data_IF_784037063809
#
_entry.id   IF_784037063809
#
_cell.length_a   1.000
_cell.length_b   1.000
_cell.length_c   1.000
_cell.angle_alpha   90.00
_cell.angle_beta   90.00
_cell.angle_gamma   90.00
#
_symmetry.space_group_name_H-M   'P 1'
#
loop_
_entity.id
_entity.type
_entity.pdbx_description
1 polymer ?
#
# COMPACT_ATOMS: atom_id res chain seq x y z
N UNK A 1 0.53 6.94 -21.79
CA UNK A 1 -1.13 7.50 -21.50
C UNK A 1 -1.21 8.67 -22.37
N UNK A 2 -2.63 8.74 -23.16
CA UNK A 2 -3.46 10.00 -24.17
C UNK A 2 -2.89 11.35 -22.95
N UNK A 3 -3.22 11.61 -21.85
CA UNK A 3 -2.54 12.15 -20.96
C UNK A 3 -1.74 12.50 -20.31
N UNK A 4 -0.79 13.56 -20.93
CA UNK A 4 0.64 13.92 -21.08
C UNK A 4 0.90 13.92 -19.79
N UNK A 5 0.18 14.93 -18.70
CA UNK A 5 0.68 15.31 -17.50
C UNK A 5 0.71 14.25 -16.44
N UNK A 6 -0.59 13.35 -16.56
CA UNK A 6 -0.24 12.05 -15.54
C UNK A 6 0.76 11.04 -16.28
N UNK A 7 1.46 10.53 -17.47
CA UNK A 7 2.45 10.25 -18.24
C UNK A 7 4.07 10.78 -17.43
N UNK A 8 3.74 12.32 -17.66
CA UNK A 8 5.13 13.49 -17.31
C UNK A 8 5.25 12.64 -15.76
N UNK A 9 4.20 13.07 -14.92
CA UNK A 9 4.37 12.52 -13.18
C UNK A 9 4.70 11.51 -12.83
N UNK A 10 4.41 10.43 -13.82
CA UNK A 10 4.33 8.59 -13.71
C UNK A 10 5.85 8.75 -13.73
N UNK A 11 6.63 9.06 -15.20
CA UNK A 11 7.80 8.69 -15.78
C UNK A 11 9.18 9.38 -14.63
N UNK A 12 8.50 10.91 -14.21
CA UNK A 12 9.61 11.64 -12.97
C UNK A 12 9.41 10.48 -11.78
N UNK A 13 8.32 9.97 -11.36
CA UNK A 13 8.29 9.32 -9.93
C UNK A 13 9.46 8.02 -10.28
N UNK A 14 9.05 7.64 -11.77
CA UNK A 14 9.61 6.11 -11.60
C UNK A 14 11.41 6.75 -11.60
N UNK A 15 12.07 7.85 -12.61
CA UNK A 15 13.25 7.83 -12.92
C UNK A 15 13.57 8.65 -11.07
N UNK A 16 12.94 9.27 -10.17
CA UNK A 16 13.22 9.46 -8.99
C UNK A 16 13.27 8.45 -7.65
N UNK A 17 12.53 7.30 -8.07
CA UNK A 17 12.82 6.49 -7.46
C UNK A 17 14.05 5.40 -7.61
N UNK A 18 14.68 4.90 -8.75
CA UNK A 18 15.66 4.52 -9.02
C UNK A 18 16.97 4.98 -8.46
N UNK A 19 16.81 6.85 -8.79
CA UNK A 19 17.81 7.55 -8.55
C UNK A 19 18.30 7.44 -6.87
N UNK A 20 17.30 7.40 -6.12
CA UNK A 20 17.05 7.44 -4.52
C UNK A 20 17.17 5.76 -4.02
N UNK A 21 17.47 5.07 -5.16
CA UNK A 21 17.77 3.37 -4.66
C UNK A 21 19.05 3.26 -5.28
N UNK A 22 20.37 3.58 -5.14
CA UNK A 22 21.79 3.16 -5.74
C UNK A 22 22.34 2.50 -5.01
N UNK A 23 21.70 1.92 -3.85
CA UNK A 23 21.94 0.42 -3.51
C UNK A 23 21.32 0.49 -2.17
N UNK A 24 21.01 1.36 -0.91
CA UNK A 24 19.85 1.41 -0.63
C UNK A 24 18.87 2.46 -0.58
N UNK A 25 17.61 2.21 0.14
CA UNK A 25 16.59 3.07 -0.28
C UNK A 25 16.42 4.07 0.90
N UNK A 26 16.70 5.48 0.01
CA UNK A 26 16.31 6.89 0.75
C UNK A 26 15.06 7.61 0.47
N UNK A 27 14.62 7.99 1.10
CA UNK A 27 13.15 8.69 1.28
C UNK A 27 13.37 10.10 0.80
N UNK A 28 14.63 10.98 1.08
CA UNK A 28 14.59 11.78 0.16
C UNK A 28 15.94 12.13 -0.01
N UNK A 29 16.72 13.17 -1.12
CA UNK A 29 17.87 13.82 -0.85
C UNK A 29 18.70 14.19 0.34
N UNK A 30 18.07 14.84 0.95
CA UNK A 30 18.72 16.16 1.96
C UNK A 30 18.43 15.11 3.52
N UNK A 31 17.66 15.48 3.98
CA UNK A 31 17.35 15.23 5.62
C UNK A 31 16.94 13.79 5.51
N UNK A 32 16.16 13.10 4.53
CA UNK A 32 16.10 12.07 4.61
C UNK A 32 16.86 11.05 3.34
N UNK A 33 18.01 11.44 3.44
CA UNK A 33 19.00 10.91 3.17
C UNK A 33 19.72 9.39 4.14
N UNK A 34 18.40 8.41 4.70
CA UNK A 34 18.69 7.67 5.92
C UNK A 34 18.13 6.73 4.96
N UNK A 35 17.71 5.71 6.17
CA UNK A 35 17.13 4.13 6.29
C UNK A 35 15.78 4.45 7.33
N UNK A 36 14.65 3.99 6.63
CA UNK A 36 13.23 3.39 7.38
C UNK A 36 13.29 2.46 6.84
N UNK A 37 12.53 1.09 7.43
CA UNK A 37 11.71 0.35 6.76
C UNK A 37 10.71 1.01 6.10
N UNK A 38 9.62 1.51 6.79
CA UNK A 38 8.59 2.19 6.45
C UNK A 38 8.75 2.06 4.80
N UNK A 39 8.92 4.02 4.39
CA UNK A 39 9.80 4.28 3.57
C UNK A 39 10.31 2.71 2.07
N UNK A 40 11.16 2.32 2.73
CA UNK A 40 11.55 1.13 1.89
C UNK A 40 10.78 0.06 1.89
N UNK A 41 10.30 -0.06 2.40
CA UNK A 41 8.68 -0.99 2.20
C UNK A 41 7.93 -1.18 0.88
N UNK A 42 7.27 0.77 0.90
CA UNK A 42 6.71 1.11 -0.44
C UNK A 42 7.46 1.44 -1.81
N UNK A 43 8.54 1.72 -1.56
CA UNK A 43 9.79 2.09 -2.33
C UNK A 43 10.20 0.97 -3.30
N UNK A 44 10.63 0.11 -2.81
CA UNK A 44 10.99 -1.47 -3.22
C UNK A 44 9.58 -2.05 -3.74
N UNK A 45 8.62 -1.93 -2.96
CA UNK A 45 7.18 -2.97 -3.98
C UNK A 45 6.82 -1.67 -4.90
N UNK A 46 6.86 -0.75 -5.11
CA UNK A 46 6.89 -0.12 -6.58
C UNK A 46 8.18 -0.66 -7.23
N UNK A 47 9.15 -0.50 -7.35
CA UNK A 47 10.28 -1.19 -8.20
C UNK A 47 10.31 -2.58 -8.11
N UNK A 48 9.85 -3.49 -7.55
CA UNK A 48 9.84 -4.81 -8.60
C UNK A 48 8.36 -5.14 -8.82
N UNK A 49 7.57 -4.00 -8.77
CA UNK A 49 6.38 -4.04 -9.52
C UNK A 49 6.68 -3.63 -11.21
N UNK A 50 7.29 -2.42 -11.08
CA UNK A 50 7.98 -2.33 -12.31
C UNK A 50 8.81 -3.33 -12.70
N UNK A 51 9.56 -4.28 -12.86
CA UNK A 51 10.54 -5.44 -13.09
C UNK A 51 11.99 -5.10 -12.45
N UNK A 52 12.47 -4.08 -11.80
CA UNK A 52 13.29 -3.53 -11.52
C UNK A 52 14.01 -4.76 -10.08
N UNK A 53 13.27 -5.94 -10.70
CA UNK A 53 14.13 -7.24 -9.45
C UNK A 53 15.38 -7.26 -8.90
N UNK A 54 16.86 -6.55 -9.49
CA UNK A 54 18.10 -6.70 -9.18
C UNK A 54 18.54 -5.49 -8.45
N UNK A 55 17.57 -4.67 -8.78
CA UNK A 55 18.05 -3.47 -7.52
C UNK A 55 17.65 -3.75 -6.33
N UNK A 56 15.67 -4.09 -6.13
CA UNK A 56 15.20 -4.60 -5.41
C UNK A 56 15.97 -5.61 -4.21
N UNK A 57 16.45 -6.63 -4.86
CA UNK A 57 17.24 -7.96 -4.57
C UNK A 57 18.48 -7.34 -3.80
N UNK A 58 19.19 -5.97 -4.19
CA UNK A 58 20.34 -5.64 -4.01
C UNK A 58 19.85 -4.79 -1.97
N UNK A 59 18.99 -4.18 -2.12
CA UNK A 59 18.55 -3.29 -1.25
C UNK A 59 17.96 -4.21 -0.01
N UNK A 60 17.13 -5.33 -0.16
CA UNK A 60 17.13 -6.42 0.53
C UNK A 60 17.91 -7.29 1.02
N UNK A 61 18.81 -7.44 0.56
CA UNK A 61 20.01 -7.98 0.47
C UNK A 61 20.76 -7.10 2.08
N UNK A 62 20.49 -5.84 2.05
CA UNK A 62 21.14 -5.27 3.15
C UNK A 62 20.20 -5.33 4.77
N UNK A 63 19.19 -5.54 4.42
CA UNK A 63 17.84 -5.56 5.68
C UNK A 63 18.73 -6.53 6.99
N UNK A 64 18.54 -7.49 6.73
CA UNK A 64 19.40 -8.40 7.81
C UNK A 64 20.96 -7.86 8.58
N UNK A 65 21.65 -7.01 8.03
CA UNK A 65 22.39 -6.49 8.75
C UNK A 65 21.91 -5.08 9.37
N UNK A 66 20.66 -5.03 10.01
CA UNK A 66 19.72 -3.89 10.06
C UNK A 66 18.81 -4.83 11.52
N UNK A 67 19.22 -5.72 11.58
CA UNK A 67 18.75 -6.50 12.61
C UNK A 67 19.21 -6.80 13.60
N UNK A 68 18.30 -6.72 14.79
CA UNK A 68 19.01 -6.59 15.94
C UNK A 68 19.02 -8.22 16.22
N UNK A 69 20.09 -8.51 17.20
CA UNK A 69 20.16 -10.09 18.38
C UNK A 69 18.49 -10.73 18.52
N UNK A 70 17.65 -9.78 18.81
CA UNK A 70 16.51 -9.78 19.32
C UNK A 70 15.25 -10.73 18.82
N UNK A 71 15.90 -9.94 17.17
CA UNK A 71 15.04 -9.85 15.98
C UNK A 71 13.97 -8.78 15.63
N UNK A 72 14.27 -7.21 16.52
CA UNK A 72 14.00 -6.33 16.14
C UNK A 72 14.83 -5.43 15.19
N UNK A 73 14.03 -5.24 13.80
CA UNK A 73 14.55 -4.92 12.99
C UNK A 73 14.54 -3.25 13.00
N UNK A 74 15.56 -2.67 13.34
CA UNK A 74 15.89 -1.08 13.73
C UNK A 74 16.30 -0.52 13.03
N UNK A 75 15.63 0.69 12.24
CA UNK A 75 16.20 1.55 12.05
C UNK A 75 16.05 3.03 13.19
N UNK A 76 14.97 3.29 13.51
CA UNK A 76 14.35 4.34 14.20
C UNK A 76 13.93 3.48 15.87
N UNK A 77 14.40 3.86 17.10
CA UNK A 77 13.81 3.62 18.14
C UNK A 77 12.34 3.80 18.54
N UNK A 78 11.77 2.35 18.79
CA UNK A 78 10.32 2.80 19.18
C UNK A 78 9.42 2.97 18.14
N UNK A 79 9.73 1.88 16.63
CA UNK A 79 8.82 1.80 15.63
C UNK A 79 8.70 0.44 15.73
N UNK A 80 7.74 0.32 16.02
CA UNK A 80 7.27 -1.21 15.53
C UNK A 80 6.67 -2.00 14.71
N UNK A 81 6.31 -1.33 13.73
CA UNK A 81 6.10 -1.45 12.13
C UNK A 81 7.05 -2.12 11.20
N UNK A 82 8.37 -1.70 12.01
CA UNK A 82 9.22 -2.18 10.57
C UNK A 82 9.51 -3.89 10.60
N UNK A 83 9.57 -4.45 11.54
CA UNK A 83 9.13 -5.83 11.63
C UNK A 83 8.10 -6.67 10.55
N UNK A 84 6.96 -6.22 10.77
CA UNK A 84 6.11 -6.39 9.87
C UNK A 84 5.81 -6.02 8.54
N UNK A 85 7.05 -4.72 8.08
CA UNK A 85 7.44 -4.22 6.57
C UNK A 85 8.23 -5.05 6.39
N UNK A 86 9.47 -5.24 6.83
CA UNK A 86 10.31 -5.88 6.36
C UNK A 86 9.91 -7.21 5.96
N UNK A 87 9.50 -8.11 7.03
CA UNK A 87 8.63 -9.48 6.48
C UNK A 87 8.17 -9.40 5.18
N UNK A 88 7.26 -8.73 4.95
CA UNK A 88 6.19 -8.28 4.00
C UNK A 88 6.62 -7.74 2.80
N UNK A 89 7.67 -6.80 2.51
CA UNK A 89 8.33 -7.00 1.47
C UNK A 89 9.43 -7.74 0.72
N UNK A 90 9.91 -8.96 1.80
CA UNK A 90 10.45 -10.37 1.82
C UNK A 90 9.40 -10.64 0.79
N UNK A 91 8.35 -10.68 1.33
CA UNK A 91 7.07 -11.90 0.65
C UNK A 91 6.72 -11.14 -0.85
N UNK A 92 6.78 -9.89 -0.51
CA UNK A 92 6.11 -9.05 -2.12
C UNK A 92 7.58 -9.54 -2.75
N UNK A 93 8.34 -9.26 -2.67
CA UNK A 93 9.92 -10.17 -3.19
C UNK A 93 9.73 -11.44 -3.90
N UNK A 94 9.56 -12.25 -2.97
CA UNK A 94 9.39 -14.01 -3.61
C UNK A 94 8.36 -13.88 -4.36
N UNK A 95 6.65 -13.20 -3.98
CA UNK A 95 5.65 -13.48 -4.19
C UNK A 95 5.43 -12.98 -6.55
N UNK A 96 6.33 -11.76 -6.22
CA UNK A 96 6.17 -11.15 -7.25
C UNK A 96 7.77 -11.51 -8.62
N UNK A 97 8.59 -11.81 -7.97
CA UNK A 97 9.88 -12.50 -8.66
C UNK A 97 9.29 -14.26 -9.27
N UNK A 98 8.40 -14.93 -8.05
CA UNK A 98 8.57 -16.54 -8.03
C UNK A 98 10.46 -16.98 -7.77
N UNK A 99 10.52 -15.66 -7.23
CA UNK A 99 12.14 -16.55 -6.52
C UNK A 99 12.12 -17.16 -4.82
N UNK A 100 13.04 -18.15 -4.98
CA UNK A 100 13.16 -19.08 -3.51
C UNK A 100 14.18 -17.66 -3.34
N UNK A 101 13.54 -17.71 -2.08
CA UNK A 101 14.38 -16.20 -1.13
C UNK A 101 15.70 -17.22 -0.43
N UNK A 102 16.56 -15.87 -0.50
CA UNK A 102 17.96 -16.78 0.30
C UNK A 102 17.95 -17.53 2.05
N UNK A 103 18.79 -18.26 2.20
CA UNK A 103 18.57 -18.94 3.58
C UNK A 103 18.76 -17.48 4.84
N UNK A 104 19.54 -16.88 4.27
CA UNK A 104 19.80 -15.61 5.42
C UNK A 104 19.00 -14.80 5.07
N UNK A 105 17.62 -15.19 4.61
CA UNK A 105 16.35 -14.00 4.61
C UNK A 105 15.42 -15.05 5.09
N UNK A 106 15.14 -15.80 5.13
CA UNK A 106 14.52 -16.62 5.79
C UNK A 106 14.51 -16.74 7.22
N UNK A 107 16.12 -16.66 7.29
CA UNK A 107 16.10 -16.53 8.94
C UNK A 107 16.11 -15.02 9.29
N UNK A 108 16.07 -14.05 8.91
CA UNK A 108 15.80 -12.77 9.43
C UNK A 108 14.41 -12.76 9.30
N UNK A 109 13.63 -13.61 8.52
CA UNK A 109 12.07 -13.52 8.65
C UNK A 109 11.78 -14.70 10.25
N UNK A 110 12.33 -15.42 9.94
CA UNK A 110 12.17 -16.25 11.02
C UNK A 110 12.20 -15.54 12.71
N UNK A 111 13.41 -14.89 13.53
CA UNK A 111 13.72 -14.06 13.57
C UNK A 111 12.82 -12.88 14.29
N UNK A 112 12.50 -12.36 13.20
CA UNK A 112 11.29 -11.30 13.02
C UNK A 112 9.87 -11.72 13.70
N UNK A 113 9.80 -12.61 12.71
CA UNK A 113 8.24 -13.21 12.88
C UNK A 113 8.30 -13.50 15.21
N UNK A 114 9.61 -14.06 15.49
CA UNK A 114 8.86 -14.53 16.54
C UNK A 114 9.39 -13.40 17.64
N UNK A 115 10.32 -12.18 17.27
CA UNK A 115 9.92 -11.07 17.89
C UNK A 115 8.75 -10.25 17.57
N UNK A 116 7.73 -10.19 17.09
CA UNK A 116 6.48 -9.79 17.00
C UNK A 116 5.92 -10.39 18.53
N UNK A 117 5.66 -11.83 18.06
CA UNK A 117 4.82 -12.25 19.35
C UNK A 117 5.36 -11.89 20.82
N UNK A 118 6.85 -11.83 21.00
CA UNK A 118 7.48 -11.65 22.30
C UNK A 118 7.56 -10.22 22.26
N UNK A 119 7.18 -9.25 21.45
CA UNK A 119 7.29 -7.93 22.10
C UNK A 119 5.61 -7.53 22.62
N UNK A 120 4.52 -8.33 21.93
CA UNK A 120 3.22 -7.75 22.41
C UNK A 120 3.01 -7.93 23.82
N UNK A 121 1.75 -6.85 24.50
CA UNK A 121 1.58 -7.28 25.81
C UNK A 121 0.79 -8.23 26.06
N UNK A 122 0.71 -8.66 27.33
CA UNK A 122 -0.21 -9.76 28.30
C UNK A 122 -1.61 -9.17 27.92
N UNK A 123 -2.40 -10.29 27.48
CA UNK A 123 -3.98 -9.98 27.37
C UNK A 123 -4.68 -9.62 28.55
N UNK A 124 -4.28 -10.20 29.16
CA UNK A 124 -5.14 -10.57 30.31
C UNK A 124 -5.22 -9.06 31.63
N UNK A 125 -4.74 -8.59 31.29
CA UNK A 125 -4.43 -6.85 31.74
C UNK A 125 -5.80 -6.19 31.93
N UNK A 126 -7.13 -6.82 31.35
CA UNK A 126 -8.28 -5.92 31.35
C UNK A 126 -7.97 -4.48 30.80
N UNK A 127 -6.93 -4.05 30.17
CA UNK A 127 -6.40 -2.63 29.55
C UNK A 127 -7.30 -2.84 28.35
N UNK A 128 -7.91 -1.64 27.31
CA UNK A 128 -8.00 -1.92 26.15
C UNK A 128 -7.08 -1.88 24.74
N UNK A 129 -5.47 -1.97 25.41
CA UNK A 129 -4.65 -2.40 24.51
C UNK A 129 -4.15 -3.73 24.66
N UNK A 130 -4.10 -4.37 25.45
CA UNK A 130 -4.09 -5.99 26.25
C UNK A 130 -3.77 -6.77 24.88
N UNK A 131 -2.77 -7.40 24.89
CA UNK A 131 -2.19 -7.74 23.78
C UNK A 131 -1.93 -7.50 22.60
N UNK A 132 -1.50 -5.91 22.68
CA UNK A 132 -1.24 -5.30 21.42
C UNK A 132 0.30 -4.90 21.33
N UNK A 133 0.77 -4.51 20.50
CA UNK A 133 2.34 -4.03 20.56
C UNK A 133 2.04 -2.71 21.82
N UNK A 134 3.67 -2.80 22.59
CA UNK A 134 3.52 -1.55 23.52
C UNK A 134 3.65 -0.36 23.03
N UNK A 135 3.47 0.98 23.91
CA UNK A 135 3.29 2.23 23.43
C UNK A 135 4.26 2.58 22.42
N UNK A 136 4.55 3.01 21.12
CA UNK A 136 5.55 3.61 20.41
C UNK A 136 6.10 4.86 19.58
N UNK A 137 6.49 5.11 18.92
CA UNK A 137 6.98 6.29 18.30
C UNK A 137 6.25 5.74 17.06
N UNK A 138 6.10 4.70 16.10
CA UNK A 138 5.43 4.26 15.12
C UNK A 138 6.33 5.33 13.96
N UNK A 139 5.22 5.93 12.89
CA UNK A 139 4.87 6.82 11.99
C UNK A 139 4.98 7.89 12.18
N UNK A 140 5.84 8.95 11.93
CA UNK A 140 5.77 10.62 12.81
C UNK A 140 4.38 11.11 12.57
N UNK A 141 3.75 10.50 11.51
CA UNK A 141 2.57 11.24 10.90
C UNK A 141 1.17 10.67 11.75
N UNK A 142 1.43 9.81 12.94
CA UNK A 142 0.60 9.54 14.11
C UNK A 142 0.48 9.98 14.74
N UNK A 143 0.97 11.05 15.63
CA UNK A 143 1.18 11.10 16.96
C UNK A 143 2.38 11.37 17.97
N UNK A 144 2.11 11.31 18.91
CA UNK A 144 2.79 11.35 20.05
C UNK A 144 3.02 9.69 20.71
N UNK A 145 3.89 9.41 21.26
CA UNK A 145 3.53 8.34 21.72
C UNK A 145 2.33 6.68 21.74
N UNK A 146 1.90 6.18 21.83
CA UNK A 146 0.61 5.56 21.62
C UNK A 146 0.94 3.80 21.11
N UNK A 147 -0.11 3.15 21.78
CA UNK A 147 -0.58 2.28 20.85
C UNK A 147 -0.79 1.97 19.36
N UNK A 148 -0.09 1.97 18.46
CA UNK A 148 -0.67 2.33 17.63
C UNK A 148 -1.28 0.84 16.64
N UNK A 149 -2.20 1.15 15.99
CA UNK A 149 -2.99 0.15 15.12
C UNK A 149 -1.81 -0.32 14.08
N UNK A 150 -1.74 0.97 13.31
CA UNK A 150 -0.70 1.30 12.31
C UNK A 150 0.25 0.03 12.26
N UNK A 151 1.16 -0.37 13.59
CA UNK A 151 2.45 -0.93 14.17
C UNK A 151 1.90 -2.28 14.58
N UNK A 152 0.26 -2.37 14.51
CA UNK A 152 -0.12 -3.82 15.18
C UNK A 152 -0.88 -4.69 13.67
N UNK A 153 -1.09 -3.21 12.95
CA UNK A 153 -1.86 -3.97 11.12
C UNK A 153 -0.35 -4.93 10.16
N UNK A 154 0.42 -4.02 10.54
CA UNK A 154 1.81 -4.65 10.08
C UNK A 154 2.65 -5.71 10.85
N UNK A 155 2.61 -6.04 11.42
CA UNK A 155 2.98 -6.78 12.36
C UNK A 155 2.11 -8.17 12.12
N UNK A 156 0.96 -8.36 11.86
CA UNK A 156 -0.08 -8.83 11.83
C UNK A 156 -0.46 -9.58 10.13
N UNK A 157 0.02 -8.63 9.62
CA UNK A 157 0.46 -8.49 7.69
C UNK A 157 2.40 -9.76 7.36
N UNK A 158 3.06 -9.04 8.45
CA UNK A 158 4.42 -9.63 8.82
C UNK A 158 4.23 -11.16 9.23
N UNK A 159 3.48 -11.45 10.10
CA UNK A 159 3.49 -12.87 10.27
C UNK A 159 2.95 -13.84 9.32
N UNK A 160 1.74 -13.02 9.08
CA UNK A 160 1.18 -13.87 7.39
C UNK A 160 1.96 -14.18 6.66
N UNK A 161 2.70 -12.90 5.98
CA UNK A 161 3.84 -13.35 5.78
C UNK A 161 4.97 -14.27 5.91
N UNK A 162 5.38 -14.46 6.81
CA UNK A 162 6.27 -15.53 7.52
C UNK A 162 5.91 -16.78 7.47
N UNK A 163 4.49 -16.95 7.55
CA UNK A 163 3.54 -18.27 7.43
C UNK A 163 3.74 -19.17 6.28
N UNK A 164 4.23 -18.07 5.18
CA UNK A 164 3.75 -18.35 3.60
C UNK A 164 5.23 -18.51 3.54
N UNK A 165 6.63 -17.66 3.82
CA UNK A 165 7.69 -18.28 3.66
C UNK A 165 8.69 -18.88 4.20
N UNK A 166 8.20 -19.52 5.31
CA UNK A 166 8.82 -20.27 6.18
C UNK A 166 7.71 -22.03 6.38
N UNK A 167 7.06 -21.61 5.26
CA UNK A 167 6.35 -23.00 5.04
C UNK A 167 6.92 -23.97 4.94
N UNK A 168 8.03 -23.79 3.66
CA UNK A 168 8.71 -25.52 3.63
C UNK A 168 9.84 -25.97 4.31
N UNK A 169 10.54 -24.87 5.74
CA UNK A 169 11.47 -24.97 6.43
C UNK A 169 11.11 -25.20 7.68
N UNK A 170 10.02 -24.38 8.01
CA UNK A 170 9.97 -24.66 9.35
C UNK A 170 8.09 -24.86 9.60
N UNK A 171 7.64 -26.00 9.28
CA UNK A 171 6.05 -26.06 8.90
C UNK A 171 5.29 -25.75 10.42
N UNK A 172 6.07 -26.19 11.16
CA UNK A 172 4.93 -26.15 12.70
C UNK A 172 4.98 -24.40 13.29
N UNK A 173 6.44 -24.05 12.81
CA UNK A 173 6.23 -22.34 13.26
C UNK A 173 5.88 -21.80 12.32
N UNK A 174 5.76 -21.62 11.03
CA UNK A 174 4.59 -21.32 9.92
C UNK A 174 3.27 -21.71 10.24
N UNK A 175 2.94 -22.49 10.73
CA UNK A 175 1.52 -22.88 11.53
C UNK A 175 1.13 -21.87 12.50
N UNK A 176 2.37 -21.81 13.94
CA UNK A 176 2.01 -20.95 14.53
C UNK A 176 1.72 -19.77 14.34
N UNK A 177 2.80 -19.08 13.58
CA UNK A 177 2.43 -17.45 13.06
C UNK A 177 1.30 -17.39 12.32
N UNK A 178 0.49 -18.28 11.27
CA UNK A 178 -0.62 -18.28 10.99
C UNK A 178 -1.87 -18.22 11.90
N UNK A 179 -1.55 -19.01 13.16
CA UNK A 179 -2.25 -18.81 13.75
C UNK A 179 -2.43 -17.48 15.25
N UNK A 180 -0.93 -17.30 14.98
CA UNK A 180 -0.87 -15.50 16.14
C UNK A 180 -1.34 -14.51 14.86
N UNK A 181 -0.86 -14.95 13.74
CA UNK A 181 -2.00 -13.24 13.22
C UNK A 181 -3.23 -13.42 12.76
N UNK A 182 -3.94 -14.40 13.14
CA UNK A 182 -5.20 -14.80 13.35
C UNK A 182 -6.11 -14.20 14.16
N UNK A 183 -5.11 -14.56 15.74
CA UNK A 183 -5.58 -14.54 16.83
C UNK A 183 -5.23 -12.42 17.05
N UNK A 184 -4.02 -12.70 16.42
CA UNK A 184 -3.53 -11.00 16.89
C UNK A 184 -4.63 -9.43 15.89
N UNK A 185 -5.08 -10.19 15.11
CA UNK A 185 -5.92 -9.66 13.89
C UNK A 185 -7.29 -9.44 15.04
N UNK A 186 -8.03 -10.36 15.27
CA UNK A 186 -9.17 -10.82 16.50
C UNK A 186 -8.93 -9.62 17.39
N UNK A 187 -7.58 -9.84 18.34
CA UNK A 187 -7.37 -8.75 18.99
C UNK A 187 -7.31 -7.67 19.01
N UNK A 188 -6.83 -7.31 17.80
CA UNK A 188 -6.86 -5.68 17.20
C UNK A 188 -8.69 -4.56 17.50
N UNK A 189 -9.33 -6.14 16.47
CA UNK A 189 -10.83 -5.89 16.63
C UNK A 189 -11.79 -5.54 17.35
N UNK A 190 -11.32 -6.44 18.39
CA UNK A 190 -12.06 -6.38 20.04
C UNK A 190 -11.59 -5.39 20.63
N UNK A 191 -10.35 -4.71 20.51
CA UNK A 191 -9.55 -3.31 21.04
C UNK A 191 -10.23 -1.97 20.43
N UNK A 192 -10.88 -2.13 19.09
CA UNK A 192 -11.31 -1.24 19.07
C UNK A 192 -12.56 -0.57 19.59
N UNK A 193 -12.29 0.59 20.43
CA UNK A 193 -13.20 1.71 20.98
C UNK A 193 -14.72 1.29 20.76
N UNK A 194 -15.76 1.34 21.68
CA UNK A 194 -17.01 1.20 21.86
C UNK A 194 -17.55 1.75 22.83
N UNK A 195 -18.80 1.93 22.59
CA UNK A 195 -19.60 2.87 23.81
C UNK A 195 -20.74 4.02 23.46
N UNK A 196 -21.47 4.05 23.68
CA UNK A 196 -22.70 5.16 23.39
C UNK A 196 -21.86 6.81 23.12
N UNK A 197 -20.84 7.07 24.17
CA UNK A 197 -20.44 8.21 24.05
C UNK A 197 -19.54 8.54 22.89
N UNK A 198 -19.23 7.53 21.41
CA UNK A 198 -18.24 7.80 20.67
C UNK A 198 -19.11 8.42 19.70
N UNK A 199 -18.75 9.71 18.89
CA UNK A 199 -18.88 10.69 17.75
C UNK A 199 -19.07 10.12 16.90
N UNK A 200 -18.20 8.73 16.63
CA UNK A 200 -18.19 8.70 15.11
C UNK A 200 -17.91 6.56 15.45
N UNK A 201 -19.18 6.44 15.72
CA UNK A 201 -19.06 4.99 16.03
C UNK A 201 -18.76 3.73 14.70
N UNK A 202 -18.09 3.27 14.76
CA UNK A 202 -17.28 2.10 13.48
C UNK A 202 -16.65 2.66 13.03
N UNK A 203 -15.86 3.71 13.22
CA UNK A 203 -14.78 4.44 12.58
C UNK A 203 -13.68 3.83 13.29
N UNK A 204 -12.58 3.33 13.04
CA UNK A 204 -11.26 2.86 13.72
C UNK A 204 -10.33 4.49 13.72
N UNK A 205 -9.92 4.38 15.00
CA UNK A 205 -8.81 6.00 14.99
C UNK A 205 -7.60 5.03 15.38
N UNK A 206 -6.45 5.90 15.55
CA UNK A 206 -5.10 5.24 15.43
C UNK A 206 -4.98 4.56 16.43
N UNK A 207 -5.31 4.62 17.50
CA UNK A 207 -5.17 3.73 18.83
C UNK A 207 -6.22 3.44 19.61
N UNK A 208 -6.13 2.34 20.43
CA UNK A 208 -7.45 1.76 21.71
C UNK A 208 -8.22 3.30 22.22
N UNK A 209 -6.84 4.20 22.49
CA UNK A 209 -7.33 5.28 23.91
C UNK A 209 -7.35 6.91 22.99
N UNK A 210 -7.20 6.14 21.59
CA UNK A 210 -7.69 7.76 20.66
C UNK A 210 -8.91 8.21 20.30
N UNK A 211 -9.37 9.26 20.59
CA UNK A 211 -10.81 10.24 19.21
C UNK A 211 -10.02 9.99 18.05
N UNK A 212 -11.40 10.21 17.34
CA UNK A 212 -10.83 10.02 15.79
C UNK A 212 -10.56 11.50 16.05
N UNK A 213 -9.36 11.26 14.79
CA UNK A 213 -8.49 12.86 14.70
C UNK A 213 -7.78 12.20 13.13
N UNK A 214 -7.00 13.34 12.28
CA UNK A 214 -6.17 13.06 11.35
C UNK A 214 -5.31 11.65 11.58
N UNK A 215 -4.67 11.35 12.62
CA UNK A 215 -3.68 9.94 12.70
C UNK A 215 -4.41 8.91 12.89
N UNK A 216 -6.03 8.78 12.26
CA UNK A 216 -6.52 7.29 11.83
C UNK A 216 -6.32 7.06 10.50
N UNK A 217 -6.11 8.39 10.04
CA UNK A 217 -4.98 7.65 8.13
C UNK A 217 -4.25 6.41 8.38
N UNK A 218 -3.72 6.26 9.20
CA UNK A 218 -2.92 4.86 9.35
C UNK A 218 -3.56 3.65 9.58
N UNK A 219 -4.77 3.84 10.26
CA UNK A 219 -5.48 2.71 10.29
C UNK A 219 -6.06 2.07 8.88
N UNK A 220 -6.14 2.75 7.98
CA UNK A 220 -6.38 2.41 6.47
C UNK A 220 -5.12 1.72 5.68
N UNK A 221 -4.34 1.06 6.86
CA UNK A 221 -3.49 0.07 5.99
C UNK A 221 -3.77 -1.36 6.41
N UNK A 222 -4.67 -1.62 6.93
CA UNK A 222 -5.77 -2.74 6.88
C UNK A 222 -6.75 -3.31 5.60
N UNK A 223 -7.01 -1.69 5.14
CA UNK A 223 -7.17 -1.92 3.60
C UNK A 223 -6.13 -2.18 2.85
N UNK A 224 -5.50 -0.54 2.34
CA UNK A 224 -4.06 -0.71 1.43
C UNK A 224 -2.96 -0.40 2.22
N UNK A 225 -1.79 -0.81 1.76
CA UNK A 225 -1.72 -2.07 1.17
C UNK A 225 -1.69 -3.33 1.73
N UNK A 226 -2.06 -3.56 2.59
CA UNK A 226 -2.10 -4.95 3.59
C UNK A 226 -2.84 -5.73 3.19
N UNK A 227 -4.12 -5.57 2.60
CA UNK A 227 -5.19 -6.37 2.33
C UNK A 227 -5.79 -7.10 3.13
N UNK A 228 -5.75 -6.68 4.55
CA UNK A 228 -6.25 -7.76 5.71
C UNK A 228 -7.69 -7.52 5.61
N UNK A 229 -8.22 -6.43 5.51
CA UNK A 229 -9.52 -6.21 5.15
C UNK A 229 -10.59 -6.82 3.84
N UNK A 230 -11.44 -6.94 3.71
CA UNK A 230 -11.98 -7.02 2.64
C UNK A 230 -12.24 -5.83 2.09
N UNK A 231 -12.41 -5.69 0.26
CA UNK A 231 -12.81 -4.37 -0.57
C UNK A 231 -13.97 -3.96 0.30
N UNK A 232 -13.97 -2.59 0.55
CA UNK A 232 -15.18 -2.03 1.17
C UNK A 232 -15.85 -2.46 2.42
N UNK A 233 -14.99 -3.10 3.03
CA UNK A 233 -14.64 -2.66 5.03
C UNK A 233 -15.58 -1.85 5.43
N UNK A 234 -16.92 -1.79 5.66
CA UNK A 234 -17.45 -0.95 6.20
C UNK A 234 -16.56 0.57 7.65
N UNK A 235 -16.00 -0.35 7.75
CA UNK A 235 -15.18 0.66 9.06
C UNK A 235 -14.43 1.08 8.71
N UNK A 236 -13.57 0.53 8.02
CA UNK A 236 -12.34 1.73 6.79
C UNK A 236 -13.34 2.68 6.06
N UNK A 237 -14.32 2.28 5.85
CA UNK A 237 -15.01 3.17 4.66
C UNK A 237 -15.33 4.57 5.75
N UNK A 238 -15.93 3.88 6.97
CA UNK A 238 -16.05 5.07 8.23
C UNK A 238 -15.23 5.86 8.34
N UNK A 239 -14.18 5.26 8.45
CA UNK A 239 -12.61 6.13 8.72
C UNK A 239 -12.36 6.56 7.93
N UNK A 240 -12.39 6.28 6.55
CA UNK A 240 -12.22 6.88 5.53
C UNK A 240 -12.91 8.43 4.89
N UNK A 241 -14.42 8.06 5.26
CA UNK A 241 -15.70 9.09 5.56
C UNK A 241 -15.34 10.07 6.78
N UNK A 242 -15.10 9.64 7.66
CA UNK A 242 -14.80 10.75 8.60
C UNK A 242 -13.22 11.51 8.36
N UNK A 243 -11.97 10.98 7.84
CA UNK A 243 -10.89 11.75 6.89
C UNK A 243 -11.58 12.87 6.01
N UNK A 244 -12.51 12.14 4.82
CA UNK A 244 -13.06 12.93 3.73
C UNK A 244 -13.55 14.51 4.67
N UNK A 245 -14.42 14.28 5.66
CA UNK A 245 -15.20 15.32 5.68
C UNK A 245 -14.16 16.22 7.36
N UNK A 246 -13.42 15.86 7.65
CA UNK A 246 -12.74 16.28 8.97
C UNK A 246 -11.43 16.85 8.92
N UNK A 247 -10.75 16.23 7.29
CA UNK A 247 -9.31 15.96 7.20
C UNK A 247 -8.70 16.78 5.87
N UNK A 248 -9.73 17.01 5.33
CA UNK A 248 -9.13 17.21 4.03
C UNK A 248 -9.06 19.23 4.22
N UNK A 249 -8.31 19.51 3.33
CA UNK A 249 -7.91 20.80 3.01
C UNK A 249 -6.96 20.99 1.32
N UNK A 250 -7.97 21.83 0.42
CA UNK A 250 -7.23 21.98 -0.97
C UNK A 250 -7.36 20.46 -2.03
N UNK A 251 -8.50 19.48 -2.00
CA UNK A 251 -8.74 18.42 -2.06
C UNK A 251 -7.89 17.42 -1.89
N UNK A 252 -6.64 17.50 -0.96
CA UNK A 252 -5.88 16.88 -0.31
C UNK A 252 -6.13 16.31 1.43
N UNK A 253 -5.58 15.41 1.94
CA UNK A 253 -5.53 14.86 3.11
C UNK A 253 -4.31 16.11 3.64
N UNK A 254 -4.97 16.97 4.68
CA UNK A 254 -4.21 17.31 5.99
C UNK A 254 -4.29 17.03 7.31
N UNK A 255 -2.85 16.75 7.57
CA UNK A 255 -2.45 16.38 9.15
C UNK A 255 -2.31 17.38 9.45
N UNK A 256 -2.84 17.76 10.60
CA UNK A 256 -2.96 19.05 11.47
C UNK A 256 -1.84 18.53 12.68
N UNK A 257 -1.34 17.52 13.23
CA UNK A 257 -0.68 17.17 13.60
C UNK A 257 0.85 17.66 14.13
N UNK A 258 1.89 16.76 12.97
CA UNK A 258 3.06 16.99 13.03
C UNK A 258 3.85 17.49 11.74
N UNK A 259 2.97 17.03 10.87
CA UNK A 259 3.25 18.06 9.23
C UNK A 259 2.82 19.17 9.28
N UNK A 260 1.56 19.37 9.96
CA UNK A 260 0.85 20.69 9.39
C UNK A 260 0.49 21.30 8.23
N UNK A 261 0.41 20.00 7.36
CA UNK A 261 0.01 20.03 5.50
C UNK A 261 -0.16 18.79 4.86
N UNK A 262 -0.59 19.51 3.79
CA UNK A 262 -1.19 18.22 3.11
C UNK A 262 -0.23 17.45 2.53
N UNK A 263 -0.32 16.00 2.77
CA UNK A 263 0.11 14.81 2.58
C UNK A 263 -0.32 13.75 1.23
N UNK A 264 0.55 14.27 0.23
CA UNK A 264 0.15 13.56 -1.21
C UNK A 264 0.44 11.88 -1.11
N UNK A 265 0.92 11.44 -0.39
CA UNK A 265 1.03 9.76 -0.15
C UNK A 265 -0.06 9.36 0.51
N UNK A 266 -0.48 10.04 1.35
CA UNK A 266 -1.92 9.40 2.19
C UNK A 266 -2.45 9.96 1.76
N UNK A 267 -2.87 11.16 0.97
CA UNK A 267 -4.01 11.00 -0.05
C UNK A 267 -4.14 10.05 -0.85
N UNK A 268 -3.08 9.30 -1.67
CA UNK A 268 -3.10 8.14 -2.49
C UNK A 268 -3.81 7.28 -1.14
N UNK A 269 -3.30 6.97 -0.24
CA UNK A 269 -4.04 5.85 0.40
C UNK A 269 -5.22 5.88 0.68
N UNK A 270 -5.86 7.26 0.66
CA UNK A 270 -7.58 7.34 0.55
C UNK A 270 -8.22 7.12 -0.84
N UNK A 271 -7.56 7.28 -1.52
CA UNK A 271 -7.76 7.08 -3.30
C UNK A 271 -7.62 5.49 -3.22
N UNK A 272 -6.85 4.67 -3.05
CA UNK A 272 -6.63 3.29 -3.00
C UNK A 272 -7.86 2.37 -2.37
N UNK A 273 -8.28 3.44 -1.58
CA UNK A 273 -9.45 2.84 -0.34
C UNK A 273 -11.10 2.68 -1.29
N UNK A 274 -10.42 3.90 -2.27
CA UNK A 274 -12.08 4.28 -2.83
C UNK A 274 -11.98 3.32 -3.89
N UNK A 275 -10.69 2.96 -4.63
CA UNK A 275 -11.03 2.32 -5.77
C UNK A 275 -11.06 0.88 -5.30
N UNK A 276 -10.64 0.48 -4.44
CA UNK A 276 -10.96 -1.31 -3.76
C UNK A 276 -12.43 -1.50 -3.44
N UNK A 277 -12.98 -0.28 -2.97
CA UNK A 277 -14.03 0.08 -2.42
C UNK A 277 -15.25 0.12 -3.64
N UNK A 278 -14.74 0.10 -4.76
CA UNK A 278 -15.35 0.39 -5.95
C UNK A 278 -15.41 1.63 -6.60
N UNK A 279 -15.45 2.77 -5.75
CA UNK A 279 -15.83 4.40 -6.10
C UNK A 279 -14.63 4.50 -6.83
N UNK A 280 -14.47 4.78 -8.19
CA UNK A 280 -13.77 5.31 -8.96
C UNK A 280 -13.62 6.43 -9.09
N UNK A 281 -14.91 7.01 -9.31
CA UNK A 281 -14.84 8.52 -9.23
C UNK A 281 -14.34 9.38 -7.68
N UNK A 282 -14.37 8.77 -6.87
CA UNK A 282 -13.67 9.49 -5.53
C UNK A 282 -12.34 9.19 -5.59
N UNK A 283 -11.89 8.08 -6.16
CA UNK A 283 -10.67 7.95 -5.79
C UNK A 283 -9.63 9.15 -7.59
N UNK A 284 -10.54 9.51 -8.39
CA UNK A 284 -10.22 10.10 -8.90
C UNK A 284 -10.20 11.46 -9.25
N UNK A 285 -10.66 12.22 -8.09
CA UNK A 285 -10.85 13.54 -7.62
C UNK A 285 -9.55 13.36 -6.67
N UNK A 286 -9.71 12.51 -5.81
CA UNK A 286 -8.10 12.76 -5.25
C UNK A 286 -6.73 12.25 -6.06
N UNK A 287 -6.99 11.76 -6.92
CA UNK A 287 -5.85 11.49 -8.07
C UNK A 287 -5.30 13.07 -8.73
N UNK A 288 -6.41 13.46 -9.37
CA UNK A 288 -6.61 14.66 -9.26
C UNK A 288 -5.96 16.19 -8.64
N UNK A 289 -6.50 15.70 -7.16
CA UNK A 289 -5.54 16.72 -6.45
C UNK A 289 -4.26 16.69 -5.99
N UNK A 290 -3.87 15.41 -5.88
CA UNK A 290 -2.59 15.12 -5.97
C UNK A 290 -1.36 15.67 -6.87
N UNK A 291 -2.15 14.95 -8.22
CA UNK A 291 -1.52 16.03 -9.75
C UNK A 291 -1.41 16.97 -9.90
N UNK A 292 -2.45 17.65 -8.94
CA UNK A 292 -2.82 19.49 -8.74
C UNK A 292 -1.19 19.92 -7.99
N UNK A 293 -1.53 18.82 -6.80
CA UNK A 293 -0.20 19.48 -5.94
C UNK A 293 1.39 19.19 -6.37
N UNK A 294 1.50 17.91 -7.14
CA UNK A 294 2.74 18.29 -8.09
C UNK A 294 4.01 19.57 -7.70
N UNK A 295 5.07 19.73 -7.47
CA UNK A 295 5.72 20.63 -7.37
C UNK A 295 5.95 20.93 -9.31
N UNK A 296 6.99 22.65 -9.24
CA UNK A 296 6.87 22.37 -11.20
C UNK A 296 8.11 20.98 -11.61
N UNK A 297 8.92 20.96 -10.73
CA UNK A 297 10.03 19.27 -10.84
C UNK A 297 8.93 18.32 -11.05
N UNK A 298 7.65 18.10 -11.08
CA UNK A 298 7.15 16.79 -10.95
C UNK A 298 6.91 16.37 -9.58
N UNK A 299 7.21 16.62 -8.54
CA UNK A 299 7.58 15.77 -6.92
C UNK A 299 6.33 16.66 -5.96
N UNK A 300 6.59 15.49 -4.72
CA UNK A 300 5.83 15.96 -3.83
C UNK A 300 6.71 15.89 -2.58
N UNK A 301 6.82 17.07 -1.76
CA UNK A 301 7.91 17.18 -0.33
C UNK A 301 6.35 16.07 0.65
N UNK A 302 6.95 15.64 1.39
CA UNK A 302 6.50 15.10 2.84
C UNK A 302 5.26 15.81 2.95
N UNK A 303 5.36 16.70 3.10
CA UNK A 303 4.12 17.62 3.21
C UNK A 303 3.87 18.81 2.66
N UNK A 304 2.63 19.23 1.65
CA UNK A 304 2.58 20.74 0.93
C UNK A 304 1.92 21.66 2.04
N UNK A 305 1.92 22.78 2.41
CA UNK A 305 1.54 24.08 2.65
C UNK A 305 0.82 24.22 2.24
N UNK A 306 -0.42 24.49 3.19
CA UNK A 306 -2.03 24.94 2.00
C UNK A 306 -2.17 25.92 1.71
N UNK A 307 -0.93 27.26 2.17
CA UNK A 307 -1.08 28.43 1.58
C UNK A 307 -0.27 28.71 0.29
N UNK A 308 0.80 28.07 0.68
CA UNK A 308 2.00 28.21 -0.93
C UNK A 308 1.90 27.65 -1.86
N UNK A 309 1.76 26.01 -1.29
CA UNK A 309 1.73 24.78 -2.46
C UNK A 309 3.67 24.50 -2.12
N UNK A 310 3.93 25.26 -1.90
CA UNK A 310 5.75 24.50 -1.50
C UNK A 310 5.74 23.48 -0.39
N UNK A 311 6.58 23.14 -0.25
CA UNK A 311 6.99 21.87 0.75
C UNK A 311 7.11 22.93 2.74
N UNK A 312 6.77 22.13 3.77
CA UNK A 312 6.44 22.59 4.69
C UNK A 312 7.06 21.27 6.18
N UNK A 313 7.11 20.27 5.43
CA UNK A 313 7.94 18.94 6.26
C UNK A 313 8.42 18.30 5.23
N UNK A 314 9.71 17.85 5.56
CA UNK A 314 10.35 16.96 5.17
C UNK A 314 11.44 17.80 4.03
N UNK A 315 12.16 16.39 3.09
CA UNK A 315 12.62 17.18 1.40
C UNK A 315 11.54 17.42 0.42
N UNK A 316 12.29 18.24 -0.02
CA UNK A 316 11.34 18.56 -1.54
C UNK A 316 11.30 17.57 -2.35
N UNK A 317 11.49 16.15 -2.06
CA UNK A 317 11.12 15.01 -3.09
C UNK A 317 11.34 14.15 -1.81
N UNK A 318 9.81 13.66 -1.53
CA UNK A 318 9.59 12.19 -1.07
C UNK A 318 9.43 11.46 -1.62
N UNK A 319 10.36 10.41 -1.69
CA UNK A 319 10.09 8.87 -2.70
C UNK A 319 8.81 8.12 -2.09
N UNK A 320 8.84 8.20 -1.04
CA UNK A 320 7.33 7.31 -0.92
C UNK A 320 6.50 8.08 -1.18
N UNK A 321 6.18 9.36 -1.31
CA UNK A 321 5.42 9.94 -2.14
C UNK A 321 5.02 9.40 -3.68
N UNK A 322 6.32 9.31 -3.95
CA UNK A 322 6.74 8.75 -5.56
C UNK A 322 6.26 7.56 -6.08
N UNK A 323 6.63 6.12 -4.57
CA UNK A 323 6.60 5.45 -4.85
C UNK A 323 4.44 4.79 -4.93
N UNK A 324 3.80 5.72 -4.52
CA UNK A 324 2.64 5.51 -4.13
C UNK A 324 2.14 6.42 -5.05
N UNK A 325 2.45 7.11 -5.95
CA UNK A 325 1.80 8.00 -7.36
C UNK A 325 2.35 6.69 -8.07
N UNK A 326 2.81 5.92 -8.37
CA UNK A 326 3.14 4.49 -9.44
C UNK A 326 2.34 3.57 -8.82
N UNK A 327 2.42 3.49 -7.64
CA UNK A 327 0.93 2.24 -7.29
C UNK A 327 -0.33 2.81 -7.58
N UNK A 328 -0.55 3.95 -7.54
CA UNK A 328 -1.75 4.14 -8.10
C UNK A 328 -2.26 4.33 -9.27
N UNK A 329 -1.44 4.87 -10.30
CA UNK A 329 -1.42 4.60 -11.44
C UNK A 329 -1.32 3.16 -12.19
N UNK A 330 -0.40 2.36 -11.74
CA UNK A 330 -0.77 0.92 -11.20
C UNK A 330 -2.46 0.13 -11.04
N UNK A 331 -2.40 0.57 -9.84
CA UNK A 331 -3.37 0.17 -9.62
C UNK A 331 -5.32 0.63 -10.25
N UNK A 332 -5.01 1.95 -10.65
CA UNK A 332 -5.49 1.87 -12.27
C UNK A 332 -5.57 0.82 -12.95
N UNK A 333 -4.72 0.36 -13.91
CA UNK A 333 -4.83 -0.81 -15.06
C UNK A 333 -4.84 -1.65 -14.32
N UNK A 334 -3.95 -2.21 -13.33
CA UNK A 334 -3.73 -3.79 -12.62
C UNK A 334 -3.87 -3.84 -11.32
N UNK A 335 -4.97 -4.20 -10.53
CA UNK A 335 -4.88 -4.15 -9.28
C UNK A 335 -4.88 -5.80 -8.83
N UNK A 336 -4.23 -6.15 -7.83
CA UNK A 336 -4.15 -7.44 -7.29
C UNK A 336 -5.47 -7.65 -6.29
N UNK A 337 -5.93 -8.68 -5.96
CA UNK A 337 -6.64 -8.75 -4.81
C UNK A 337 -6.83 -10.23 -4.60
N UNK A 338 -7.07 -10.82 -3.37
CA UNK A 338 -6.21 -12.04 -2.73
C UNK A 338 -6.60 -13.68 -4.17
N UNK A 339 -7.33 -13.67 -4.57
CA UNK A 339 -7.83 -14.72 -5.69
C UNK A 339 -7.92 -14.25 -7.01
N UNK A 340 -7.75 -12.51 -7.48
CA UNK A 340 -8.21 -12.02 -8.75
C UNK A 340 -6.88 -11.15 -9.05
N UNK A 341 -7.13 -10.79 -10.65
CA UNK A 341 -6.83 -9.74 -11.21
C UNK A 341 -7.80 -8.56 -11.70
N UNK A 342 -7.81 -7.45 -10.94
CA UNK A 342 -8.62 -6.44 -11.50
C UNK A 342 -8.10 -5.76 -12.33
N UNK A 343 -8.80 -5.36 -13.24
CA UNK A 343 -8.11 -4.52 -14.72
C UNK A 343 -8.71 -3.62 -14.73
N UNK A 344 -8.33 -2.41 -15.23
CA UNK A 344 -8.46 -1.14 -15.72
C UNK A 344 -9.84 -0.57 -14.61
N UNK A 345 -10.07 -1.27 -13.40
CA UNK A 345 -10.64 -0.54 -12.42
C UNK A 345 -10.91 0.98 -12.18
N UNK A 346 -9.40 1.80 -12.55
CA UNK A 346 -9.59 3.01 -12.53
C UNK A 346 -9.18 3.95 -14.01
N UNK A 347 -9.22 3.11 -14.58
CA UNK A 347 -8.48 4.25 -16.13
C UNK A 347 -9.76 5.11 -16.19
N UNK A 348 -9.68 6.25 -15.86
CA UNK A 348 -10.24 7.26 -16.62
C UNK A 348 -10.90 7.11 -17.75
N UNK A 349 -11.91 7.54 -18.28
CA UNK A 349 -12.88 7.19 -19.42
C UNK A 349 -11.73 8.41 -20.72
N UNK A 350 -10.88 9.49 -19.72
CA UNK A 350 -10.36 10.30 -20.72
C UNK A 350 -9.18 9.97 -21.73
N UNK A 351 -8.50 8.65 -20.47
CA UNK A 351 -6.92 8.28 -21.10
C UNK A 351 -6.98 7.40 -22.10
N UNK A 352 -8.39 6.50 -22.35
CA UNK A 352 -8.60 5.87 -23.77
C UNK A 352 -9.51 6.13 -24.45
N UNK A 353 -10.74 6.94 -24.11
CA UNK A 353 -11.60 7.24 -25.28
C UNK A 353 -10.96 8.01 -27.10
N UNK A 354 -9.61 9.62 -26.05
CA UNK A 354 -9.47 9.66 -27.45
C UNK A 354 -7.72 8.48 -28.13
N UNK A 355 -7.74 7.35 -27.73
CA UNK A 355 -6.71 7.02 -28.80
C UNK A 355 -6.06 5.58 -27.51
N UNK A 356 -5.19 4.89 -27.80
CA UNK A 356 -4.54 3.79 -27.12
C UNK A 356 -4.34 4.40 -26.05
N UNK A 357 -3.88 3.23 -24.91
CA UNK A 357 -3.00 3.80 -23.90
C UNK A 357 -2.70 2.07 -23.16
N UNK A 358 -2.03 2.42 -22.20
CA UNK A 358 -1.40 0.83 -22.17
C UNK A 358 -0.28 1.26 -21.14
N UNK A 359 -0.72 -0.26 -20.07
CA UNK A 359 0.40 -0.09 -18.67
C UNK A 359 1.23 -1.62 -18.54
N UNK A 360 2.49 -1.23 -18.71
CA UNK A 360 2.95 -2.71 -18.39
C UNK A 360 4.20 -2.71 -19.50
N UNK A 361 5.35 -3.82 -18.81
CA UNK A 361 4.91 -4.93 -18.24
C UNK A 361 5.01 -4.75 -17.02
N UNK A 362 4.02 -5.35 -16.23
CA UNK A 362 4.05 -5.12 -14.33
C UNK A 362 4.03 -6.52 -13.88
N UNK A 363 5.14 -6.47 -12.55
CA UNK A 363 5.09 -8.23 -11.96
C UNK A 363 3.71 -8.29 -10.99
N UNK A 364 2.70 -8.88 -11.19
CA UNK A 364 1.73 -9.62 -10.28
C UNK A 364 2.69 -11.03 -9.65
N UNK A 365 1.82 -11.36 -8.79
CA UNK A 365 1.88 -12.45 -8.11
C UNK A 365 1.94 -13.72 -8.91
N UNK A 366 0.96 -14.05 -9.74
CA UNK A 366 0.92 -14.78 -11.15
C UNK A 366 1.67 -14.83 -12.58
N UNK A 367 2.84 -13.69 -12.42
CA UNK A 367 3.53 -13.51 -13.50
C UNK A 367 3.39 -12.08 -14.06
N UNK A 368 4.43 -11.29 -14.88
CA UNK A 368 4.14 -10.11 -15.77
C UNK A 368 3.01 -9.76 -16.73
N UNK A 369 2.61 -8.61 -16.21
CA UNK A 369 1.20 -8.20 -17.62
C UNK A 369 1.56 -6.78 -18.22
N UNK A 370 0.91 -7.05 -19.43
CA UNK A 370 0.86 -6.10 -19.93
C UNK A 370 -0.37 -5.79 -20.09
N UNK A 371 -1.16 -4.44 -20.15
CA UNK A 371 -2.28 -4.63 -20.16
C UNK A 371 -2.56 -3.02 -21.55
N UNK A 372 -3.16 -3.49 -22.67
CA UNK A 372 -3.79 -1.98 -23.23
C UNK A 372 -4.91 -1.99 -23.73
N UNK A 373 -5.66 -0.89 -23.45
CA UNK A 373 -6.87 0.10 -23.70
C UNK A 373 -6.79 0.35 -25.08
N UNK A 374 -8.01 0.21 -25.88
CA UNK A 374 -8.10 1.31 -26.75
C UNK A 374 -9.84 1.33 -27.53
N UNK A 375 -10.11 2.34 -28.38
CA UNK A 375 -11.26 2.97 -28.71
C UNK A 375 -11.59 1.53 -29.90
N UNK A 376 -12.73 0.90 -29.42
CA UNK A 376 -12.96 -0.42 -30.55
C UNK A 376 -14.15 -0.09 -31.84
N UNK A 377 -15.36 0.52 -31.56
CA UNK A 377 -16.36 0.85 -31.60
C UNK A 377 -17.54 1.76 -31.15
N UNK A 378 -18.35 2.91 -31.52
CA UNK A 378 -19.00 3.74 -30.85
C UNK A 378 -19.70 3.14 -29.17
N UNK A 379 -19.99 1.59 -28.90
CA UNK A 379 -20.56 0.67 -28.64
C UNK A 379 -19.63 0.00 -27.47
N UNK A 380 -18.37 -0.13 -28.02
CA UNK A 380 -17.45 -0.96 -27.40
C UNK A 380 -15.97 -0.38 -27.10
N UNK A 381 -15.28 -0.82 -25.75
CA UNK A 381 -13.63 -0.64 -25.87
C UNK A 381 -12.84 -2.00 -26.15
N UNK A 382 -11.66 -1.80 -26.59
CA UNK A 382 -11.12 -3.15 -26.46
C UNK A 382 -10.02 -3.74 -25.82
N UNK A 383 -9.69 -4.53 -24.66
CA UNK A 383 -8.40 -4.52 -23.91
C UNK A 383 -8.08 -5.76 -24.27
N UNK A 384 -6.80 -5.95 -24.89
CA UNK A 384 -5.49 -6.80 -24.96
C UNK A 384 -4.50 -6.92 -23.41
N UNK A 385 -4.71 -8.05 -23.15
CA UNK A 385 -3.83 -8.53 -22.17
C UNK A 385 -2.85 -9.35 -22.57
N UNK A 386 -1.35 -8.83 -22.86
CA UNK A 386 -0.27 -9.64 -22.53
C UNK A 386 0.00 -10.31 -21.39
N UNK A 387 0.02 -11.89 -20.93
CA UNK A 387 0.72 -11.87 -19.34
C UNK A 387 1.09 -13.47 -19.74
N UNK A 388 2.42 -13.73 -18.96
CA UNK A 388 3.14 -14.19 -19.28
C UNK A 388 3.38 -15.19 -17.72
N UNK A 389 2.01 -15.98 -17.18
CA UNK A 389 1.53 -16.63 -16.24
C UNK A 389 2.59 -17.51 -15.83
N UNK A 390 3.51 -17.24 -14.41
CA UNK A 390 4.03 -18.93 -13.98
C UNK A 390 3.78 -19.99 -13.80
N UNK A 391 1.81 -20.04 -12.63
CA UNK A 391 1.41 -21.24 -13.03
C UNK A 391 0.12 -20.65 -13.35
N UNK A 392 -1.49 -21.31 -12.66
CA UNK A 392 -2.40 -21.40 -13.38
C UNK A 392 -2.27 -19.60 -13.39
N UNK A 393 -3.67 -19.64 -14.23
CA UNK A 393 -4.02 -17.98 -14.46
C UNK A 393 -5.28 -17.41 -13.41
N UNK A 394 -5.18 -16.57 -12.20
CA UNK A 394 -6.13 -16.19 -11.70
C UNK A 394 -7.49 -15.99 -11.85
N UNK A 395 -8.35 -15.28 -11.36
CA UNK A 395 -9.79 -15.08 -11.85
C UNK A 395 -9.05 -13.46 -12.61
N UNK A 396 -9.61 -13.29 -13.93
CA UNK A 396 -9.74 -11.81 -14.15
C UNK A 396 -11.00 -10.81 -14.08
N UNK A 397 -10.67 -9.77 -13.57
CA UNK A 397 -11.69 -8.82 -13.59
C UNK A 397 -12.05 -7.88 -14.43
N UNK A 398 -12.29 -7.54 -15.30
CA UNK A 398 -12.59 -6.14 -15.87
C UNK A 398 -13.54 -5.09 -15.82
N UNK A 399 -12.83 -4.29 -14.84
CA UNK A 399 -14.13 -3.23 -14.51
C UNK A 399 -13.17 -1.95 -15.00
N UNK A 400 -13.77 -1.51 -16.32
CA UNK A 400 -13.14 -0.42 -16.99
C UNK A 400 -14.38 0.61 -16.83
N UNK A 401 -14.44 1.65 -16.01
CA UNK A 401 -15.19 2.88 -15.54
C UNK A 401 -16.21 3.00 -16.99
N UNK A 402 -17.55 2.68 -17.01
CA UNK A 402 -18.09 3.42 -18.59
C UNK A 402 -18.33 2.27 -19.23
N UNK A 403 -18.10 0.65 -19.06
CA UNK A 403 -18.47 -0.60 -19.07
C UNK A 403 -19.00 -1.30 -18.37
N UNK A 404 -19.29 -2.23 -19.07
CA UNK A 404 -20.15 -3.50 -18.31
C UNK A 404 -19.12 -4.52 -17.63
N UNK A 405 -18.52 -4.76 -16.53
CA UNK A 405 -17.75 -5.77 -15.77
C UNK A 405 -17.63 -6.98 -16.55
N UNK A 406 -16.84 -7.39 -16.68
CA UNK A 406 -16.26 -9.17 -17.17
C UNK A 406 -16.11 -9.49 -16.31
N UNK A 407 -16.36 -10.78 -15.85
CA UNK A 407 -15.52 -11.88 -14.78
C UNK A 407 -15.02 -13.02 -15.57
N UNK A 408 -13.81 -13.68 -15.47
CA UNK A 408 -13.26 -14.75 -16.47
C UNK A 408 -12.66 -15.59 -15.28
N UNK A 409 -13.43 -16.67 -14.71
CA UNK A 409 -12.46 -17.44 -13.75
C UNK A 409 -11.70 -18.04 -13.99
N UNK A 410 -11.61 -18.50 -15.37
CA UNK A 410 -10.08 -19.47 -15.89
C UNK A 410 -10.14 -18.73 -17.31
N UNK A 411 -9.00 -17.86 -17.26
CA UNK A 411 -8.54 -17.09 -18.58
C UNK A 411 -7.88 -17.95 -19.23
N UNK A 412 -8.27 -18.57 -20.42
CA UNK A 412 -7.67 -19.74 -21.59
C UNK A 412 -6.83 -18.66 -21.98
N UNK A 413 -5.83 -19.07 -23.37
CA UNK A 413 -4.71 -18.08 -24.46
C UNK A 413 -5.48 -16.98 -24.99
N UNK A 414 -6.93 -16.79 -24.39
CA UNK A 414 -7.56 -15.21 -25.14
C UNK A 414 -6.56 -14.14 -24.56
N UNK A 415 -5.88 -13.40 -25.26
CA UNK A 415 -5.60 -12.05 -25.03
C UNK A 415 -6.53 -10.98 -25.64
N UNK A 416 -7.43 -10.96 -26.15
CA UNK A 416 -7.93 -9.88 -26.50
C UNK A 416 -9.63 -10.17 -26.17
N UNK A 417 -10.51 -8.66 -25.48
CA UNK A 417 -11.30 -8.58 -24.99
C UNK A 417 -12.31 -7.41 -25.65
N UNK A 418 -13.77 -7.55 -25.65
CA UNK A 418 -14.65 -6.43 -25.90
C UNK A 418 -15.48 -6.33 -24.49
N UNK A 419 -15.33 -5.06 -24.44
CA UNK A 419 -16.48 -4.44 -23.06
C UNK A 419 -17.37 -3.81 -23.65
N UNK A 420 -18.40 -3.55 -23.45
CA UNK A 420 -19.35 -2.66 -23.77
C UNK A 420 -19.66 -2.01 -22.91
N UNK A 421 -19.96 -0.87 -23.76
CA UNK A 421 -20.29 0.31 -23.09
C UNK A 421 -21.24 0.29 -22.21
N UNK A 422 -21.46 0.79 -21.32
CA UNK A 422 -22.74 1.24 -20.85
C UNK A 422 -24.00 2.49 -20.99
N UNK A 423 -24.75 2.51 -21.70
CA UNK A 423 -25.64 3.68 -21.68
C UNK A 423 -25.51 4.63 -19.98
N UNK A 424 -25.18 6.24 -20.95
CA UNK A 424 -24.89 7.06 -19.15
C UNK A 424 -26.78 7.14 -19.39
#
# INVERSE_FOLDING_TARGET
MSEKRIQTLYDLAVANLVLHTPGDAYPGPYTYKRFWFRDAAFMLNALVTLGDVERTRRALGAFAGRQRRDGYFLSQEGEWDSNGEAIWIYHRFGALTGETLPESWLDAVAKGARWIGKKRLPRDSGQPEAGLLPAGFSAEHLGPNDFYYWDDFWAVAGLRCAAVLLRSRESEFAAACSREADEFLSTIEHSFPSGSQRRFPGAIPASPKRRMDSGAVGSLVADYPLQLFAPGDKRILKTAGYLTDHSMFGGGFFQNMIHSGINAYLTIHLAQVRLRAGDPEGAWALIDAVANLASPTGQWPEAIHPRTGGGCMGDGQHIWAAAEWLMMIRNCFVREEAHALILASGVKPAWWQSGRTSFGPTFTPWGPISLIIEPDSPNTARVILDARWREEPPCLEFRLPGCAPIRIERPDHISTFVLRKISA
#
